data_IF_201714055159
#
_entry.id   IF_201714055159
#
_cell.length_a   1.000
_cell.length_b   1.000
_cell.length_c   1.000
_cell.angle_alpha   90.00
_cell.angle_beta   90.00
_cell.angle_gamma   90.00
#
_symmetry.space_group_name_H-M   'P 1'
#
loop_
_entity.id
_entity.type
_entity.pdbx_description
1 polymer ?
#
# COMPACT_ATOMS: atom_id res chain seq x y z
N UNK A 1 15.86 -32.60 -13.02
CA UNK A 1 15.95 -32.04 -11.82
C UNK A 1 17.23 -31.17 -11.38
N UNK A 2 16.63 -29.79 -12.03
CA UNK A 2 18.50 -28.96 -11.66
C UNK A 2 18.16 -29.19 -10.50
N UNK A 3 19.61 -28.94 -10.34
CA UNK A 3 20.20 -28.71 -8.83
C UNK A 3 20.24 -27.53 -8.06
N UNK A 4 19.12 -27.51 -7.65
CA UNK A 4 19.28 -25.99 -6.58
C UNK A 4 20.82 -26.12 -5.74
N UNK A 5 21.28 -25.00 -5.86
CA UNK A 5 22.42 -24.71 -5.24
C UNK A 5 22.34 -24.50 -3.78
N UNK A 6 23.40 -25.31 -3.20
CA UNK A 6 23.56 -25.58 -1.84
C UNK A 6 23.02 -24.92 -0.50
N UNK A 7 23.25 -23.28 -1.06
CA UNK A 7 22.51 -22.63 0.02
C UNK A 7 21.39 -22.24 -0.34
N UNK A 8 20.51 -22.69 -0.63
CA UNK A 8 19.30 -22.18 -1.23
C UNK A 8 18.52 -23.62 -0.56
N UNK A 9 18.87 -24.37 -0.11
CA UNK A 9 18.47 -25.91 0.37
C UNK A 9 19.11 -25.67 2.37
N UNK A 10 20.05 -25.08 2.62
CA UNK A 10 20.20 -24.88 4.37
C UNK A 10 20.12 -23.36 4.60
N UNK A 11 19.93 -22.39 3.73
CA UNK A 11 19.51 -21.08 4.15
C UNK A 11 18.25 -20.12 3.24
N UNK A 12 17.34 -21.31 2.83
CA UNK A 12 16.28 -20.94 1.97
C UNK A 12 15.86 -19.26 1.76
N UNK A 13 15.26 -19.27 3.36
CA UNK A 13 15.00 -17.95 3.76
C UNK A 13 16.10 -16.54 3.25
N UNK A 14 16.77 -16.21 3.97
CA UNK A 14 17.83 -15.48 3.83
C UNK A 14 18.30 -15.19 2.40
N UNK A 15 18.68 -16.11 1.59
CA UNK A 15 18.52 -16.55 0.14
C UNK A 15 17.60 -15.92 -0.48
N UNK A 16 16.26 -16.16 -0.55
CA UNK A 16 15.00 -15.48 -0.62
C UNK A 16 14.77 -14.31 -0.56
N UNK A 17 15.42 -13.78 0.17
CA UNK A 17 15.05 -12.06 0.74
C UNK A 17 16.25 -11.55 -0.10
N UNK A 18 17.75 -11.89 0.26
CA UNK A 18 18.94 -11.82 -0.98
C UNK A 18 19.02 -11.16 -2.26
N UNK A 19 17.85 -12.24 -2.96
CA UNK A 19 17.89 -12.00 -4.71
C UNK A 19 17.16 -10.87 -4.85
N UNK A 20 16.07 -10.39 -4.05
CA UNK A 20 15.58 -9.29 -4.09
C UNK A 20 15.25 -7.98 -3.22
N UNK A 21 16.38 -8.07 -2.39
CA UNK A 21 16.30 -7.03 -1.12
C UNK A 21 16.16 -5.85 -1.43
N UNK A 22 16.72 -5.10 -2.69
CA UNK A 22 16.53 -3.94 -3.01
C UNK A 22 14.88 -3.54 -3.10
N UNK A 23 14.01 -4.31 -3.51
CA UNK A 23 12.55 -4.30 -3.84
C UNK A 23 12.21 -4.14 -2.63
N UNK A 24 12.09 -5.58 -1.79
CA UNK A 24 11.72 -5.91 -0.17
C UNK A 24 12.02 -4.79 0.64
N UNK A 25 13.35 -3.53 0.46
CA UNK A 25 13.51 -3.05 1.69
C UNK A 25 12.25 -1.74 0.89
N UNK A 26 12.06 -1.87 0.34
CA UNK A 26 10.61 -0.46 -0.24
C UNK A 26 9.66 -0.76 0.82
N UNK A 27 9.19 -1.95 1.33
CA UNK A 27 7.70 -1.93 2.55
C UNK A 27 7.78 -1.16 2.96
N UNK A 28 8.66 -0.89 3.81
CA UNK A 28 8.75 -0.08 5.14
C UNK A 28 8.28 1.08 4.94
N UNK A 29 8.07 1.81 3.49
CA UNK A 29 7.52 2.86 3.38
C UNK A 29 5.92 2.76 3.08
N UNK A 30 5.45 2.24 2.82
CA UNK A 30 3.76 1.52 3.14
C UNK A 30 3.37 1.89 3.90
N UNK A 31 3.67 2.38 5.23
CA UNK A 31 2.79 2.98 6.41
C UNK A 31 2.93 4.35 6.24
N UNK A 32 3.58 5.14 6.04
CA UNK A 32 3.73 6.44 5.74
C UNK A 32 2.85 6.99 4.26
N UNK A 33 2.85 6.37 3.55
CA UNK A 33 1.79 6.61 2.22
C UNK A 33 0.24 6.14 2.78
N UNK A 34 0.17 5.22 3.34
CA UNK A 34 -1.46 4.75 4.31
C UNK A 34 -1.74 5.63 5.02
N UNK A 35 -1.13 5.92 5.63
CA UNK A 35 -1.50 7.26 7.13
C UNK A 35 -1.67 8.18 6.30
N UNK A 36 -0.94 8.85 5.60
CA UNK A 36 -1.51 10.06 4.59
C UNK A 36 -2.57 9.89 4.18
N UNK A 37 -2.74 9.10 2.94
CA UNK A 37 -3.72 8.80 2.66
C UNK A 37 -5.13 8.40 3.05
N UNK A 38 -5.23 7.58 4.36
CA UNK A 38 -5.99 7.66 5.34
C UNK A 38 -6.48 9.01 5.93
N UNK A 39 -5.71 9.63 6.21
CA UNK A 39 -5.57 11.17 6.79
C UNK A 39 -6.71 12.20 5.78
N UNK A 40 -6.14 11.59 4.22
CA UNK A 40 -6.71 12.39 2.79
C UNK A 40 -8.78 12.11 2.93
N UNK A 41 -8.31 10.81 3.43
CA UNK A 41 -10.19 9.80 3.42
C UNK A 41 -11.06 10.22 4.42
N UNK A 42 -10.43 10.36 5.40
CA UNK A 42 -11.04 10.84 6.58
C UNK A 42 -11.29 12.51 6.14
N UNK A 43 -10.69 13.26 5.50
CA UNK A 43 -11.03 14.53 5.49
C UNK A 43 -11.64 15.04 4.11
N UNK A 44 -11.60 14.51 3.22
CA UNK A 44 -12.10 14.67 2.00
C UNK A 44 -13.16 13.71 1.27
N UNK A 45 -13.22 12.95 2.08
CA UNK A 45 -14.42 11.64 1.53
C UNK A 45 -15.81 11.95 1.32
N UNK A 46 -16.33 12.20 0.17
CA UNK A 46 -17.53 12.80 0.10
C UNK A 46 -18.08 14.33 0.05
N UNK A 47 -16.65 14.71 0.25
CA UNK A 47 -16.82 16.22 0.81
C UNK A 47 -16.28 16.96 -0.56
N UNK A 48 -15.00 16.56 -1.11
CA UNK A 48 -14.25 17.26 -2.66
C UNK A 48 -15.02 16.77 -4.09
N UNK A 49 -15.47 17.73 -5.05
CA UNK A 49 -15.97 17.28 -6.04
C UNK A 49 -14.43 16.48 -6.76
N UNK A 50 -14.81 16.14 -8.13
CA UNK A 50 -13.26 15.65 -8.69
C UNK A 50 -12.96 16.62 -9.09
N UNK A 51 -13.55 17.56 -10.47
CA UNK A 51 -13.01 18.57 -10.74
C UNK A 51 -12.13 19.80 -9.83
N UNK A 52 -12.79 20.00 -8.61
CA UNK A 52 -12.06 20.72 -7.72
C UNK A 52 -10.50 19.87 -7.66
N UNK A 53 -10.66 18.42 -6.96
CA UNK A 53 -9.20 17.90 -6.82
C UNK A 53 -8.49 17.44 -7.84
N UNK A 54 -8.83 17.97 -9.02
CA UNK A 54 -8.16 17.83 -10.12
C UNK A 54 -7.14 19.02 -10.07
N UNK A 55 -7.98 20.25 -9.90
CA UNK A 55 -7.43 21.67 -9.93
C UNK A 55 -6.68 22.13 -8.68
N UNK A 56 -7.11 21.62 -7.13
CA UNK A 56 -6.40 21.74 -6.13
C UNK A 56 -5.11 21.51 -6.01
N UNK A 57 -4.04 21.78 -6.30
CA UNK A 57 -2.55 21.08 -5.73
C UNK A 57 -2.39 20.90 -4.30
N UNK A 58 -1.39 20.12 -4.17
CA UNK A 58 -1.30 19.25 -2.83
C UNK A 58 -0.90 20.81 -2.35
N UNK A 59 0.04 22.06 -2.45
CA UNK A 59 0.44 22.53 -1.64
C UNK A 59 -1.11 23.90 -1.61
N UNK A 60 -2.14 23.83 -2.17
CA UNK A 60 -3.05 24.47 -2.28
C UNK A 60 -3.86 24.00 -1.14
N UNK A 61 -3.95 22.67 -0.93
CA UNK A 61 -5.01 21.90 0.31
C UNK A 61 -4.01 22.19 0.97
N UNK A 62 -2.72 22.40 1.67
CA UNK A 62 -1.87 23.03 2.60
C UNK A 62 -1.91 24.04 3.04
N UNK A 63 -2.41 25.30 2.15
CA UNK A 63 -2.37 26.90 2.37
C UNK A 63 -3.65 27.16 2.96
N UNK A 64 -5.07 26.24 2.39
CA UNK A 64 -6.23 26.71 2.84
C UNK A 64 -6.78 26.25 4.18
N UNK A 65 -5.56 25.48 4.79
CA UNK A 65 -6.30 24.69 5.83
C UNK A 65 -5.95 25.56 7.37
N UNK A 66 -5.00 26.37 7.06
CA UNK A 66 -4.96 27.54 8.83
C UNK A 66 -4.44 26.24 9.83
N UNK A 67 -4.88 26.44 11.09
CA UNK A 67 -4.07 25.83 12.40
C UNK A 67 -4.25 24.10 12.14
N UNK A 68 -5.13 23.60 11.39
CA UNK A 68 -5.69 21.83 11.10
C UNK A 68 -4.33 21.75 10.00
N UNK A 69 -3.32 22.63 9.41
CA UNK A 69 -2.01 22.33 8.27
C UNK A 69 -1.27 22.11 8.72
N UNK A 70 -1.07 22.00 10.01
CA UNK A 70 0.31 21.18 10.79
C UNK A 70 0.23 19.93 10.95
N UNK A 71 -0.83 19.09 11.28
CA UNK A 71 -0.73 17.68 11.21
C UNK A 71 -0.57 17.27 9.61
N UNK A 72 -1.44 18.16 8.43
CA UNK A 72 -1.78 17.06 7.15
C UNK A 72 0.41 17.42 6.36
N UNK A 73 0.37 18.62 7.36
CA UNK A 73 2.08 18.99 6.40
C UNK A 73 2.91 17.79 7.19
N UNK A 74 2.92 17.31 8.25
CA UNK A 74 3.84 16.43 8.82
C UNK A 74 3.71 15.16 8.28
N UNK A 75 2.57 14.74 8.19
CA UNK A 75 2.02 13.32 7.26
C UNK A 75 2.41 13.84 5.55
N UNK A 76 2.39 15.03 4.83
CA UNK A 76 2.61 15.12 3.61
C UNK A 76 4.58 14.84 3.57
N UNK A 77 5.06 15.51 4.43
CA UNK A 77 6.79 15.50 4.70
C UNK A 77 7.01 13.78 4.25
N UNK A 78 6.18 13.50 5.60
CA UNK A 78 6.25 11.99 6.11
C UNK A 78 5.99 11.23 4.47
N UNK A 79 5.33 11.14 4.17
CA UNK A 79 4.98 10.45 2.73
C UNK A 79 5.80 10.90 1.56
N UNK A 80 6.19 11.98 1.32
CA UNK A 80 7.31 12.68 0.39
C UNK A 80 8.38 12.31 0.83
N UNK A 81 8.86 11.64 1.60
CA UNK A 81 10.20 11.42 2.31
C UNK A 81 9.87 9.93 2.11
N UNK A 82 9.27 9.54 1.99
CA UNK A 82 9.01 8.17 1.89
C UNK A 82 8.85 7.78 0.39
N UNK A 83 8.22 8.87 -0.21
CA UNK A 83 7.77 8.16 -1.92
C UNK A 83 9.16 8.25 -2.75
N UNK A 84 9.74 9.62 -1.96
CA UNK A 84 11.31 9.53 -3.30
C UNK A 84 12.27 8.89 -2.74
N UNK A 85 12.29 7.63 -1.09
CA UNK A 85 13.00 6.80 -1.24
C UNK A 85 12.89 5.68 -1.14
N UNK A 86 11.31 5.30 -2.53
CA UNK A 86 11.00 4.30 -3.27
C UNK A 86 12.01 4.02 -4.24
N UNK A 87 12.91 2.74 -4.78
CA UNK A 87 13.48 2.74 -5.68
C UNK A 87 12.67 1.36 -5.77
N UNK A 88 11.58 1.53 -6.63
CA UNK A 88 11.14 0.31 -7.62
C UNK A 88 10.87 0.85 -9.23
N UNK A 89 11.45 0.03 -9.95
CA UNK A 89 11.79 0.42 -11.89
C UNK A 89 9.69 0.82 -11.95
N UNK A 90 9.21 -0.22 -11.73
CA UNK A 90 7.49 -0.81 -12.01
C UNK A 90 6.83 -1.17 -10.91
N UNK A 91 5.16 -0.53 -10.88
CA UNK A 91 4.09 -1.36 -9.72
C UNK A 91 3.33 -1.92 -10.56
N UNK A 92 2.43 -2.84 -9.94
CA UNK A 92 1.66 -3.78 -10.70
C UNK A 92 -0.21 -3.21 -9.69
N UNK A 93 -0.74 -3.32 -10.51
CA UNK A 93 -2.09 -3.36 -10.18
C UNK A 93 -3.05 -4.09 -11.05
N UNK A 94 -3.45 -5.32 -10.78
CA UNK A 94 -4.06 -6.30 -11.54
C UNK A 94 -2.97 -6.74 -12.89
N UNK A 95 -3.58 -6.57 -14.44
CA UNK A 95 -2.30 -6.82 -15.37
C UNK A 95 -1.81 -5.79 -15.74
N UNK A 96 -1.93 -4.52 -15.01
CA UNK A 96 -1.14 -3.33 -15.78
C UNK A 96 -0.67 -3.20 -14.78
N UNK A 97 1.33 -2.78 -15.27
CA UNK A 97 2.28 -2.55 -14.67
C UNK A 97 2.95 -1.04 -15.03
N UNK A 98 2.45 -0.05 -14.87
CA UNK A 98 2.95 1.02 -15.00
C UNK A 98 4.45 1.79 -14.43
N UNK A 99 5.31 2.10 -14.99
CA UNK A 99 6.86 2.66 -14.67
C UNK A 99 6.39 3.65 -13.41
N UNK A 100 7.24 3.25 -12.66
CA UNK A 100 7.20 3.99 -11.64
C UNK A 100 7.75 5.68 -11.58
N UNK A 101 7.51 6.36 -12.01
CA UNK A 101 7.52 7.81 -12.51
C UNK A 101 7.40 9.16 -11.60
N UNK A 102 8.25 9.67 -11.28
CA UNK A 102 7.99 10.73 -10.30
C UNK A 102 8.94 11.92 -10.22
N UNK A 103 8.16 13.37 -10.24
CA UNK A 103 9.17 14.29 -10.45
C UNK A 103 10.58 14.15 -9.75
N UNK A 104 11.58 14.99 -10.24
CA UNK A 104 13.31 15.06 -9.88
C UNK A 104 13.04 15.65 -8.42
N UNK A 105 12.41 17.00 -8.30
CA UNK A 105 12.31 17.88 -7.11
C UNK A 105 11.23 17.41 -6.34
N UNK A 106 11.70 17.66 -4.98
CA UNK A 106 10.22 17.41 -4.04
C UNK A 106 9.49 18.38 -4.35
N UNK A 107 9.72 19.69 -4.79
CA UNK A 107 8.97 20.99 -4.24
C UNK A 107 8.22 20.84 -5.64
N UNK A 108 8.33 20.42 -6.57
CA UNK A 108 7.98 20.37 -8.04
C UNK A 108 6.40 19.09 -7.52
N UNK A 109 6.78 18.08 -6.96
CA UNK A 109 5.67 17.70 -6.07
C UNK A 109 4.72 18.22 -5.81
N UNK A 110 5.08 18.70 -4.87
CA UNK A 110 4.22 19.22 -3.77
C UNK A 110 3.09 20.66 -5.05
N UNK A 111 3.97 21.50 -5.61
CA UNK A 111 3.43 22.61 -6.22
C UNK A 111 3.21 22.61 -7.35
N UNK A 112 2.81 20.92 -8.31
CA UNK A 112 2.51 20.62 -9.88
C UNK A 112 1.81 19.65 -9.78
N UNK A 113 1.58 18.44 -8.53
CA UNK A 113 0.55 17.63 -8.74
C UNK A 113 -0.65 18.02 -7.85
N UNK A 114 -1.81 17.50 -8.60
CA UNK A 114 -2.41 17.68 -8.19
C UNK A 114 -3.35 16.73 -7.48
N UNK A 115 -4.43 17.19 -6.61
CA UNK A 115 -4.65 16.46 -4.87
C UNK A 115 -5.21 14.74 -5.53
N UNK A 116 -5.92 15.15 -7.02
CA UNK A 116 -6.30 13.92 -7.26
C UNK A 116 -5.34 12.78 -7.94
N UNK A 117 -4.06 13.09 -7.97
CA UNK A 117 -3.44 12.12 -7.66
C UNK A 117 -2.56 11.50 -6.39
N UNK A 118 -3.04 12.01 -5.15
CA UNK A 118 -3.29 11.70 -4.18
C UNK A 118 -4.19 10.74 -3.37
N UNK A 119 -5.22 11.45 -3.67
CA UNK A 119 -6.78 10.71 -3.26
C UNK A 119 -7.03 9.18 -4.06
N UNK A 120 -6.64 8.56 -3.77
CA UNK A 120 -7.05 6.75 -3.39
C UNK A 120 -8.90 6.77 -4.12
N UNK A 121 -9.01 6.71 -5.24
CA UNK A 121 -10.43 6.43 -5.55
C UNK A 121 -11.30 5.70 -7.01
N UNK A 122 -11.80 4.93 -6.73
CA UNK A 122 -12.89 4.23 -7.25
C UNK A 122 -12.95 4.62 -8.81
N UNK A 123 -12.88 6.13 -9.07
CA UNK A 123 -12.90 5.82 -10.28
C UNK A 123 -12.17 5.82 -11.63
N UNK A 124 -12.28 5.26 -12.58
CA UNK A 124 -11.69 5.25 -14.30
C UNK A 124 -10.81 6.15 -14.45
N UNK A 125 -10.39 7.31 -13.77
CA UNK A 125 -9.16 8.28 -14.05
C UNK A 125 -7.85 7.43 -13.57
N UNK A 126 -6.79 7.45 -14.26
CA UNK A 126 -5.97 7.21 -14.28
C UNK A 126 -4.91 8.41 -13.30
N UNK A 127 -5.77 9.24 -12.88
CA UNK A 127 -4.88 10.22 -11.58
C UNK A 127 -4.35 9.59 -10.30
N UNK A 128 -5.17 8.40 -9.70
CA UNK A 128 -4.77 8.14 -8.71
C UNK A 128 -4.08 6.58 -8.91
N UNK A 129 -3.86 6.32 -9.70
CA UNK A 129 -3.60 4.66 -10.02
C UNK A 129 -2.12 4.36 -9.88
N UNK A 130 -1.17 5.45 -10.16
CA UNK A 130 0.00 5.52 -9.60
C UNK A 130 0.53 5.10 -8.30
N UNK A 131 -0.67 5.34 -7.46
CA UNK A 131 -0.22 5.28 -5.64
C UNK A 131 -0.97 4.54 -5.65
N UNK A 132 -2.31 4.13 -6.09
CA UNK A 132 -3.00 2.65 -6.17
C UNK A 132 -1.85 1.38 -6.34
N UNK A 133 -1.44 1.60 -7.29
CA UNK A 133 -0.75 0.20 -8.01
C UNK A 133 0.88 0.18 -6.89
N UNK A 134 1.50 1.10 -6.43
CA UNK A 134 2.66 1.42 -5.26
C UNK A 134 2.25 0.63 -4.40
N UNK A 135 0.61 1.06 -3.56
CA UNK A 135 0.50 0.40 -2.11
C UNK A 135 0.46 -1.10 -2.75
N UNK A 136 -0.50 -1.45 -3.14
CA UNK A 136 -0.72 -2.83 -3.77
C UNK A 136 0.77 -3.46 -4.08
N UNK A 137 1.96 -2.89 -4.60
CA UNK A 137 2.89 -4.00 -5.28
C UNK A 137 3.74 -4.05 -3.76
N UNK A 138 3.80 -3.29 -2.63
CA UNK A 138 4.59 -3.00 -1.41
C UNK A 138 4.21 -4.27 -0.44
N UNK A 139 2.23 -4.01 -0.76
CA UNK A 139 1.91 -5.36 0.16
C UNK A 139 2.16 -6.30 -0.48
N UNK A 140 2.09 -6.74 -1.60
CA UNK A 140 2.08 -8.04 -2.19
C UNK A 140 3.45 -8.16 -2.42
N UNK A 141 4.44 -7.54 -2.31
CA UNK A 141 6.01 -8.01 -1.89
C UNK A 141 5.76 -8.43 -0.27
N UNK A 142 5.35 -8.24 0.26
CA UNK A 142 5.50 -8.45 1.87
C UNK A 142 4.32 -9.74 2.03
N UNK A 143 3.70 -10.02 1.19
CA UNK A 143 2.86 -11.31 0.96
C UNK A 143 3.63 -12.19 0.40
N UNK A 144 4.46 -11.90 -0.83
CA UNK A 144 5.49 -12.92 -0.87
C UNK A 144 5.94 -13.68 0.34
N UNK A 145 6.44 -12.64 0.87
CA UNK A 145 7.50 -13.21 1.69
C UNK A 145 7.03 -13.96 2.84
N UNK A 146 6.01 -13.80 3.05
CA UNK A 146 5.02 -14.89 4.19
C UNK A 146 4.59 -16.09 3.80
N UNK A 147 4.38 -15.75 2.63
CA UNK A 147 4.01 -17.00 1.72
C UNK A 147 4.97 -18.09 1.55
N UNK A 148 6.52 -17.64 1.17
CA UNK A 148 6.93 -18.19 0.80
C UNK A 148 7.82 -18.94 2.10
N UNK A 149 7.97 -18.00 3.50
CA UNK A 149 8.03 -18.40 4.82
C UNK A 149 7.54 -19.76 5.49
N UNK A 150 5.72 -19.47 4.70
CA UNK A 150 5.33 -20.43 5.25
C UNK A 150 5.54 -21.99 4.56
N UNK A 151 5.57 -21.86 3.11
CA UNK A 151 5.53 -22.59 2.21
C UNK A 151 6.48 -23.77 2.25
N UNK A 152 7.88 -22.47 2.54
CA UNK A 152 8.96 -23.70 2.61
C UNK A 152 10.18 -23.81 4.00
N UNK A 153 9.33 -22.98 4.75
CA UNK A 153 10.45 -23.44 6.20
C UNK A 153 9.48 -23.74 7.56
N UNK A 154 8.12 -23.27 7.33
CA UNK A 154 7.02 -23.84 8.42
C UNK A 154 6.29 -24.95 7.76
N UNK A 155 6.14 -25.54 6.87
CA UNK A 155 5.10 -26.50 6.29
C UNK A 155 3.38 -25.99 6.54
N UNK A 156 3.24 -25.27 7.05
CA UNK A 156 1.63 -24.94 7.14
C UNK A 156 1.04 -24.21 6.42
N UNK A 157 -0.36 -24.75 6.28
CA UNK A 157 -1.51 -24.84 5.02
C UNK A 157 -2.43 -23.90 5.56
N UNK A 158 -3.13 -23.60 6.73
CA UNK A 158 -3.66 -22.82 7.12
C UNK A 158 -4.07 -21.68 7.87
N UNK A 159 -5.20 -20.79 7.28
CA UNK A 159 -5.76 -19.45 7.77
C UNK A 159 -4.86 -18.81 8.27
N UNK A 160 -5.04 -17.23 7.39
CA UNK A 160 -4.17 -16.11 7.84
C UNK A 160 -5.24 -15.21 8.56
N UNK A 161 -4.64 -14.47 9.57
CA UNK A 161 -5.14 -13.48 10.73
C UNK A 161 -4.63 -12.20 9.24
N UNK A 162 -5.54 -11.81 8.41
CA UNK A 162 -5.71 -10.98 7.39
C UNK A 162 -5.37 -9.80 7.55
N UNK A 163 -4.35 -8.73 8.11
CA UNK A 163 -4.16 -7.29 8.28
C UNK A 163 -5.11 -6.12 6.84
N UNK A 164 -6.33 -5.67 7.38
CA UNK A 164 -6.38 -5.23 6.54
C UNK A 164 -5.62 -3.54 6.67
N UNK A 165 -5.12 -3.21 5.04
CA UNK A 165 -4.22 -2.18 4.75
C UNK A 165 -4.80 -0.83 5.61
N UNK A 166 -5.86 -0.37 5.86
CA UNK A 166 -6.49 0.85 6.94
C UNK A 166 -6.06 0.86 8.24
N UNK A 167 -5.54 -0.59 8.75
CA UNK A 167 -5.08 -1.06 10.09
C UNK A 167 -3.65 -1.12 10.13
N UNK A 168 -2.69 -1.01 8.93
CA UNK A 168 -1.42 -1.58 9.52
C UNK A 168 -0.54 -0.20 10.45
N UNK A 169 0.20 -1.03 11.21
CA UNK A 169 1.12 0.01 11.86
C UNK A 169 2.56 -0.52 11.52
N UNK A 170 4.11 0.33 12.17
CA UNK A 170 4.85 0.12 11.53
C UNK A 170 5.46 -1.47 12.15
N UNK A 171 4.78 -1.69 13.19
CA UNK A 171 5.11 -3.52 13.94
C UNK A 171 5.05 -4.63 12.86
N UNK A 172 3.99 -4.10 11.82
CA UNK A 172 3.57 -4.96 10.49
C UNK A 172 4.40 -5.01 9.73
N UNK A 173 5.30 -4.05 9.57
CA UNK A 173 5.68 -4.35 8.08
C UNK A 173 6.49 -4.74 8.41
N UNK A 174 7.85 -5.33 7.11
CA UNK A 174 9.09 -5.52 7.22
C UNK A 174 10.22 -4.72 7.20
N UNK A 175 10.90 -3.91 8.41
CA UNK A 175 11.99 -3.14 8.68
C UNK A 175 13.10 -3.93 8.44
N UNK A 176 13.40 -3.85 6.92
CA UNK A 176 14.63 -4.10 6.63
C UNK A 176 15.84 -2.95 6.57
N UNK A 177 16.75 -2.87 6.93
CA UNK A 177 17.71 -1.80 6.39
C UNK A 177 17.48 -0.85 7.48
N UNK A 178 16.84 -0.81 8.50
CA UNK A 178 17.32 -0.09 10.22
C UNK A 178 18.33 -0.63 10.36
N UNK A 179 19.11 0.72 11.26
CA UNK A 179 20.20 0.79 11.61
C UNK A 179 20.42 -0.27 12.78
N UNK A 180 19.00 -0.42 13.03
CA UNK A 180 18.72 -1.64 14.70
C UNK A 180 19.50 -2.99 13.60
N UNK A 181 18.69 -3.59 12.85
CA UNK A 181 18.71 -4.88 12.44
C UNK A 181 20.18 -5.30 11.46
N UNK A 182 20.87 -3.96 11.34
CA UNK A 182 22.28 -3.69 10.20
C UNK A 182 23.29 -3.98 11.96
N UNK A 183 22.82 -3.10 12.78
CA UNK A 183 23.93 -3.65 13.79
C UNK A 183 23.92 -4.54 14.94
N UNK A 184 22.95 -5.03 14.51
CA UNK A 184 22.32 -6.46 15.21
C UNK A 184 23.10 -7.61 14.91
N UNK A 185 23.24 -7.80 12.76
CA UNK A 185 24.05 -8.64 12.06
C UNK A 185 25.41 -8.09 11.87
N UNK A 186 25.74 -6.90 12.53
CA UNK A 186 27.14 -6.60 12.78
C UNK A 186 27.56 -7.33 13.80
N UNK A 187 27.03 -7.02 14.54
CA UNK A 187 27.10 -8.05 16.40
C UNK A 187 27.18 -9.38 15.87
N UNK A 188 26.26 -9.89 15.70
CA UNK A 188 26.26 -11.18 16.33
C UNK A 188 26.43 -12.16 14.79
N UNK A 189 26.67 -11.54 13.64
CA UNK A 189 26.66 -12.33 11.83
C UNK A 189 27.80 -12.89 11.70
N UNK A 190 29.16 -12.09 12.28
CA UNK A 190 30.16 -13.12 12.18
C UNK A 190 31.33 -13.16 12.72
N UNK A 191 32.29 -13.82 12.49
CA UNK A 191 33.29 -14.17 13.78
C UNK A 191 34.69 -13.79 13.46
N UNK A 192 35.22 -13.12 13.68
CA UNK A 192 36.67 -13.08 13.46
C UNK A 192 37.84 -13.97 14.14
N UNK A 193 38.20 -15.14 13.41
CA UNK A 193 39.22 -16.48 13.94
C UNK A 193 40.47 -15.81 13.77
N UNK A 194 41.35 -15.56 15.22
CA UNK A 194 42.56 -15.04 15.23
C UNK A 194 43.33 -15.96 15.14
N UNK A 195 42.98 -17.46 15.51
CA UNK A 195 43.73 -18.45 15.13
C UNK A 195 44.04 -18.96 13.71
N UNK A 196 42.95 -18.88 12.61
CA UNK A 196 43.47 -19.03 11.20
C UNK A 196 43.32 -17.54 10.98
N UNK A 197 44.16 -17.34 9.88
CA UNK A 197 44.42 -16.19 8.72
C UNK A 197 44.65 -14.42 9.61
N UNK A 198 45.43 -14.97 10.90
CA UNK A 198 45.94 -13.83 11.90
C UNK A 198 45.19 -12.66 11.72
N UNK A 199 44.05 -13.16 12.23
CA UNK A 199 42.52 -12.02 12.22
C UNK A 199 42.03 -11.17 11.05
N UNK A 200 42.61 -11.93 9.78
CA UNK A 200 42.32 -11.35 8.26
C UNK A 200 40.98 -11.62 7.83
N UNK A 201 40.38 -12.62 8.20
CA UNK A 201 39.53 -13.39 7.37
C UNK A 201 38.23 -13.10 8.53
N UNK A 202 37.27 -12.51 7.45
CA UNK A 202 35.81 -12.84 8.09
C UNK A 202 35.01 -14.13 7.61
N UNK A 203 34.51 -14.37 8.92
CA UNK A 203 34.06 -15.26 8.80
C UNK A 203 32.52 -15.31 8.95
N UNK A 204 31.41 -15.20 8.40
CA UNK A 204 29.90 -15.32 8.32
C UNK A 204 29.37 -16.79 9.22
N UNK A 205 28.48 -16.01 9.78
CA UNK A 205 27.62 -17.03 10.69
C UNK A 205 26.46 -17.07 10.03
N UNK A 206 26.43 -17.80 8.99
CA UNK A 206 25.22 -17.92 8.13
C UNK A 206 23.72 -18.62 8.86
N UNK A 207 24.00 -19.66 10.10
CA UNK A 207 23.17 -20.30 10.57
C UNK A 207 22.10 -19.06 11.28
N UNK A 208 22.74 -18.01 12.10
CA UNK A 208 22.69 -16.90 13.29
C UNK A 208 21.94 -16.13 12.04
N UNK A 209 22.44 -15.57 10.87
CA UNK A 209 21.77 -14.92 9.91
C UNK A 209 20.17 -15.28 9.31
N UNK A 210 20.19 -16.78 9.33
CA UNK A 210 18.93 -17.57 9.13
C UNK A 210 18.27 -17.55 10.35
N UNK A 211 18.77 -17.80 10.89
CA UNK A 211 17.63 -17.50 12.25
C UNK A 211 16.90 -16.23 12.57
N UNK A 212 18.07 -15.00 12.42
CA UNK A 212 17.48 -14.01 12.38
C UNK A 212 16.19 -13.49 11.53
N UNK A 213 16.71 -13.58 10.60
CA UNK A 213 15.80 -13.47 9.29
C UNK A 213 14.19 -13.97 9.85
N UNK A 214 14.49 -15.59 9.69
CA UNK A 214 12.84 -16.28 10.51
C UNK A 214 12.25 -15.59 11.47
N UNK A 215 13.38 -15.01 12.81
CA UNK A 215 12.27 -14.61 14.10
C UNK A 215 11.54 -13.00 13.34
N UNK A 216 12.44 -12.13 12.14
CA UNK A 216 11.77 -11.30 12.06
C UNK A 216 10.60 -11.34 11.01
N UNK A 217 10.71 -12.51 10.01
CA UNK A 217 9.47 -12.76 8.88
C UNK A 217 8.17 -13.48 10.08
N UNK A 218 8.88 -14.15 11.12
CA UNK A 218 7.43 -14.85 11.89
C UNK A 218 6.42 -14.09 12.48
N UNK A 219 7.01 -13.07 12.80
CA UNK A 219 5.96 -11.58 13.12
C UNK A 219 5.03 -11.44 12.11
N UNK A 220 5.61 -11.35 10.73
CA UNK A 220 4.78 -10.78 10.08
C UNK A 220 3.18 -10.97 9.51
N UNK A 221 2.60 -10.46 9.40
CA UNK A 221 0.87 -10.36 8.75
C UNK A 221 0.87 -10.43 7.43
N UNK A 222 -0.14 -10.94 7.09
CA UNK A 222 -0.69 -11.05 5.45
C UNK A 222 -1.45 -9.71 5.69
N UNK A 223 -1.30 -9.22 4.48
CA UNK A 223 -2.48 -7.79 4.11
C UNK A 223 -3.09 -8.58 3.31
N UNK A 224 -4.43 -7.66 3.38
CA UNK A 224 -5.90 -8.11 2.51
C UNK A 224 -5.54 -6.90 1.52
N UNK A 225 -5.23 -6.87 0.29
CA UNK A 225 -4.53 -6.33 -0.99
C UNK A 225 -6.35 -6.17 -2.02
N UNK A 226 -7.12 -7.13 -1.55
CA UNK A 226 -8.54 -6.45 -2.02
C UNK A 226 -8.94 -5.57 -1.69
N UNK A 227 -9.22 -4.86 -0.64
CA UNK A 227 -9.97 -4.10 0.37
C UNK A 227 -8.81 -2.95 0.81
N UNK A 228 -8.50 -2.63 -0.47
CA UNK A 228 -7.46 -0.94 -0.33
C UNK A 228 -8.97 0.33 -0.02
N UNK A 229 -9.08 1.14 0.98
CA UNK A 229 -9.50 2.06 1.61
C UNK A 229 -9.45 3.10 0.70
N UNK A 230 -10.86 3.38 -0.20
CA UNK A 230 -10.46 4.37 -1.67
C UNK A 230 -11.94 5.25 -1.45
N UNK A 231 -11.59 6.18 -1.57
CA UNK A 231 -12.21 7.97 -1.33
C UNK A 231 -13.42 8.08 -2.65
N UNK A 232 -14.75 7.98 -2.17
CA UNK A 232 -16.01 8.51 -2.97
C UNK A 232 -15.61 10.26 -2.96
N UNK A 233 -15.43 11.04 -4.75
CA UNK A 233 -16.07 12.08 -4.75
C UNK A 233 -17.30 12.28 -4.75
N UNK A 234 -17.21 13.93 -4.24
CA UNK A 234 -19.17 14.22 -4.12
C UNK A 234 -19.84 13.93 -4.96
N UNK A 235 -21.09 13.52 -4.86
CA UNK A 235 -22.08 13.30 -5.59
C UNK A 235 -22.18 11.99 -6.77
N UNK A 236 -20.83 11.22 -6.64
CA UNK A 236 -20.27 10.21 -7.45
C UNK A 236 -21.40 8.80 -7.35
N UNK A 237 -21.79 8.76 -8.36
CA UNK A 237 -22.20 6.94 -7.79
C UNK A 237 -21.66 5.91 -8.53
N UNK A 238 -20.73 5.74 -7.85
CA UNK A 238 -19.61 4.24 -8.03
C UNK A 238 -20.82 3.43 -8.53
N UNK A 239 -20.07 1.99 -9.07
CA UNK A 239 -20.92 1.14 -9.36
C UNK A 239 -21.84 0.57 -8.06
N UNK A 240 -21.00 0.32 -6.97
CA UNK A 240 -21.65 0.73 -5.74
C UNK A 240 -23.34 0.83 -5.47
N UNK A 241 -23.35 1.83 -5.78
CA UNK A 241 -24.82 2.59 -6.19
C UNK A 241 -25.42 2.39 -7.35
N UNK A 242 -25.04 2.06 -8.22
CA UNK A 242 -26.04 1.49 -9.34
C UNK A 242 -26.63 0.20 -8.71
N UNK A 243 -25.80 -0.74 -7.74
CA UNK A 243 -26.54 -1.63 -6.81
C UNK A 243 -27.51 -0.93 -6.32
N UNK A 244 -27.90 0.22 -6.11
CA UNK A 244 -28.88 1.21 -4.94
C UNK A 244 -30.39 0.47 -5.64
N UNK A 245 -30.40 0.82 -6.92
CA UNK A 245 -31.57 1.03 -8.11
C UNK A 245 -31.68 -0.78 -8.31
N UNK A 246 -30.59 -1.68 -8.55
CA UNK A 246 -30.76 -2.82 -8.64
C UNK A 246 -30.93 -3.88 -7.28
N UNK A 247 -30.50 -2.68 -6.19
CA UNK A 247 -30.61 -3.37 -4.17
C UNK A 247 -32.08 -3.52 -4.12
N UNK A 248 -32.83 -2.14 -4.20
CA UNK A 248 -33.92 -1.55 -4.45
C UNK A 248 -34.93 -2.72 -4.86
N UNK A 249 -34.63 -2.89 -6.28
CA UNK A 249 -35.18 -4.27 -7.15
C UNK A 249 -35.27 -5.44 -6.59
N UNK A 250 -33.71 -5.70 -5.82
CA UNK A 250 -34.06 -7.25 -4.86
C UNK A 250 -34.78 -7.33 -3.98
N UNK A 251 -34.61 -6.07 -2.91
CA UNK A 251 -35.48 -6.15 -1.54
C UNK A 251 -37.18 -5.48 -1.53
N UNK A 252 -37.25 -4.76 -2.56
CA UNK A 252 -38.55 -4.89 -2.55
C UNK A 252 -39.39 -4.28 -4.02
N UNK A 253 -40.62 -5.23 -4.32
CA UNK A 253 -40.83 -5.65 -5.19
C UNK A 253 -41.23 -4.27 -6.20
N UNK A 254 -40.74 -4.01 -7.69
CA UNK A 254 -41.11 -2.92 -8.36
C UNK A 254 -42.59 -3.64 -9.05
N UNK A 255 -44.00 -2.53 -8.48
CA UNK A 255 -45.12 -2.48 -9.39
C UNK A 255 -45.20 -1.08 -10.32
N UNK A 256 -45.47 -2.06 -11.10
CA UNK A 256 -45.75 -0.89 -12.23
C UNK A 256 -46.83 0.31 -11.46
N UNK A 257 -46.82 1.69 -11.54
CA UNK A 257 -47.77 2.38 -11.11
C UNK A 257 -48.95 2.33 -12.06
N UNK A 258 -50.08 2.11 -10.61
CA UNK A 258 -51.65 2.38 -12.10
C UNK A 258 -51.43 3.30 -13.30
N UNK A 259 -52.31 2.93 -14.27
CA UNK A 259 -52.85 3.93 -14.86
C UNK A 259 -53.47 5.42 -14.29
N UNK A 260 -54.31 5.13 -13.45
CA UNK A 260 -55.02 6.40 -12.59
C UNK A 260 -53.91 7.24 -11.92
N UNK A 261 -52.86 6.57 -11.14
CA UNK A 261 -51.77 6.97 -10.14
C UNK A 261 -50.74 7.96 -11.25
N UNK A 262 -51.02 7.45 -12.52
CA UNK A 262 -49.76 7.86 -13.47
C UNK A 262 -50.33 9.08 -14.09
N UNK A 263 -51.70 9.19 -14.39
CA UNK A 263 -52.67 10.54 -14.81
C UNK A 263 -52.86 11.18 -13.34
N UNK A 264 -52.54 11.21 -12.52
CA UNK A 264 -52.42 11.97 -11.30
C UNK A 264 -51.09 12.70 -11.14
N UNK A 265 -50.13 11.73 -11.02
CA UNK A 265 -48.87 12.21 -11.48
C UNK A 265 -48.56 13.26 -12.61
N UNK A 266 -49.18 12.55 -13.64
CA UNK A 266 -48.92 13.82 -14.92
C UNK A 266 -49.39 14.88 -14.96
N UNK A 267 -50.79 15.29 -14.10
CA UNK A 267 -51.60 16.31 -13.70
C UNK A 267 -50.85 17.61 -12.59
N UNK A 268 -50.11 16.63 -11.73
CA UNK A 268 -49.40 17.35 -10.64
C UNK A 268 -47.94 18.10 -11.40
N UNK A 269 -47.20 17.21 -12.24
CA UNK A 269 -45.86 17.84 -12.96
C UNK A 269 -46.34 18.83 -13.84
N UNK A 270 -47.77 19.06 -14.56
CA UNK A 270 -48.25 19.90 -15.20
C UNK A 270 -48.36 21.57 -14.91
N UNK A 271 -49.05 21.17 -13.59
CA UNK A 271 -49.33 22.81 -12.64
C UNK A 271 -48.21 23.21 -11.83
N UNK A 272 -46.96 22.76 -12.01
CA UNK A 272 -45.59 23.33 -11.95
C UNK A 272 -44.95 23.60 -12.37
#
# INVERSE_FOLDING_TARGET
MQNLPFADVIYPLTTFLLKRLDDYANIRYLYSIMEFSKYLINKYNHRIQRNDAAILTIEGALQKEGVDSQTMRVLCNQFIDAWYKINLSSVRLGCQAPKFVRPYHREEFINKTSLACVLLNKSKDDSSFLLIACIHTLAELQNEIVAYFRKVVVNETTSNTRVFLNAIRPEHLLQLGELELTKKLLKDSFVINYEYGQGRDLIYDYEEIESEMRNLVSSLCLFNTENIPMLNYQFELYNENSSLITNIRRRIPQTLLSTVDRAKFKSLLVRM
#
